data_IF_431341069489
#
_entry.id   IF_431341069489
#
_cell.length_a   1.000
_cell.length_b   1.000
_cell.length_c   1.000
_cell.angle_alpha   90.00
_cell.angle_beta   90.00
_cell.angle_gamma   90.00
#
_symmetry.space_group_name_H-M   'P 1'
#
loop_
_entity.id
_entity.type
_entity.pdbx_description
1 polymer ?
#
# COMPACT_ATOMS: atom_id res chain seq x y z
N UNK A 1 -15.49 20.47 -0.16
CA UNK A 1 -14.40 19.88 -1.33
C UNK A 1 -13.22 18.76 -0.80
N UNK A 2 -13.45 17.79 -1.06
CA UNK A 2 -12.04 17.21 -0.71
C UNK A 2 -11.07 17.61 -2.13
N UNK A 3 -9.94 18.09 -1.50
CA UNK A 3 -8.96 18.69 -2.51
C UNK A 3 -8.08 17.61 -3.01
N UNK A 4 -7.74 17.13 -3.88
CA UNK A 4 -6.83 16.23 -4.41
C UNK A 4 -5.20 16.85 -4.65
N UNK A 5 -4.65 16.65 -3.46
CA UNK A 5 -2.99 17.28 -4.29
C UNK A 5 -2.21 16.43 -5.01
N UNK A 6 -1.28 16.65 -6.34
CA UNK A 6 -0.49 16.38 -6.74
C UNK A 6 1.14 16.51 -6.54
N UNK A 7 1.57 15.52 -5.83
CA UNK A 7 3.02 15.57 -5.85
C UNK A 7 3.86 15.35 -6.80
N UNK A 8 4.23 15.58 -7.80
CA UNK A 8 5.14 15.38 -8.44
C UNK A 8 6.72 15.12 -7.80
N UNK A 9 6.79 13.65 -8.27
CA UNK A 9 7.85 12.84 -7.43
C UNK A 9 8.40 11.89 -8.43
N UNK A 10 10.25 12.18 -8.70
CA UNK A 10 11.08 11.14 -9.44
C UNK A 10 10.95 10.06 -9.50
N UNK A 11 10.41 8.89 -10.30
CA UNK A 11 10.58 7.30 -9.92
C UNK A 11 11.53 6.61 -9.80
N UNK A 12 13.04 7.12 -10.29
CA UNK A 12 14.21 6.68 -9.90
C UNK A 12 14.93 7.21 -8.85
N UNK A 13 14.25 8.35 -8.71
CA UNK A 13 15.08 8.71 -7.30
C UNK A 13 14.41 10.03 -6.66
N UNK A 14 13.04 9.38 -6.35
CA UNK A 14 12.16 10.12 -5.39
C UNK A 14 12.65 10.77 -4.19
N UNK A 15 11.94 11.83 -4.18
CA UNK A 15 12.25 13.33 -2.97
C UNK A 15 11.77 12.82 -2.40
N UNK A 16 12.88 12.81 -0.88
CA UNK A 16 12.00 12.14 0.63
C UNK A 16 11.13 12.97 0.98
N UNK A 17 10.90 14.31 0.98
CA UNK A 17 10.07 15.09 1.29
C UNK A 17 9.13 14.83 0.74
N UNK A 18 8.68 15.12 -0.71
CA UNK A 18 7.37 13.77 -1.23
C UNK A 18 7.16 12.63 -0.91
N UNK A 19 7.82 11.24 -0.45
CA UNK A 19 7.13 10.54 0.09
C UNK A 19 6.82 10.53 1.82
N UNK A 20 7.57 11.41 2.16
CA UNK A 20 7.31 11.85 3.51
C UNK A 20 6.01 12.47 3.55
N UNK A 21 5.85 13.37 3.03
CA UNK A 21 4.06 13.90 2.70
C UNK A 21 3.10 13.07 2.30
N UNK A 22 3.64 12.11 1.76
CA UNK A 22 2.01 10.83 1.39
C UNK A 22 2.16 10.17 2.47
N UNK A 23 3.52 9.58 2.81
CA UNK A 23 3.32 8.92 4.37
C UNK A 23 2.43 9.12 5.37
N UNK A 24 2.41 10.89 5.51
CA UNK A 24 1.39 10.77 6.82
C UNK A 24 0.31 11.34 6.25
N UNK A 25 0.15 11.21 5.15
CA UNK A 25 -1.47 11.22 4.39
C UNK A 25 -1.98 9.84 5.33
N UNK A 26 -1.03 8.77 4.74
CA UNK A 26 -1.46 7.31 4.87
C UNK A 26 -1.54 7.47 6.40
N UNK A 27 -0.80 7.49 7.21
CA UNK A 27 -0.61 7.35 8.89
C UNK A 27 -2.09 8.07 9.27
N UNK A 28 -2.22 9.48 8.83
CA UNK A 28 -3.59 9.92 9.13
C UNK A 28 -5.06 9.23 8.89
N UNK A 29 -5.06 8.11 8.21
CA UNK A 29 -6.15 7.89 7.86
C UNK A 29 -6.72 8.18 6.10
N UNK A 30 -5.87 8.75 5.33
CA UNK A 30 -5.93 9.70 4.34
C UNK A 30 -5.45 8.33 3.15
N UNK A 31 -5.88 8.50 1.80
CA UNK A 31 -5.55 7.89 1.07
C UNK A 31 -4.66 8.32 0.04
N UNK A 32 -3.74 7.56 -0.39
CA UNK A 32 -2.52 8.09 -1.18
C UNK A 32 -2.66 7.14 -3.12
N UNK A 33 -2.78 7.65 -4.07
CA UNK A 33 -2.36 6.73 -5.23
C UNK A 33 -1.03 7.21 -5.72
N UNK A 34 -0.30 5.91 -5.57
CA UNK A 34 1.19 6.24 -6.21
C UNK A 34 1.45 5.12 -7.55
N UNK A 35 2.86 5.07 -7.57
CA UNK A 35 2.90 4.54 -9.31
C UNK A 35 3.33 3.04 -8.17
N UNK A 36 3.45 1.72 -9.19
CA UNK A 36 4.15 0.50 -8.88
C UNK A 36 4.90 0.25 -10.40
N UNK A 37 5.49 -0.32 -10.33
CA UNK A 37 5.99 -1.73 -11.58
C UNK A 37 4.94 -2.07 -12.23
N UNK A 38 3.47 -2.27 -12.03
CA UNK A 38 2.53 -2.78 -12.82
C UNK A 38 1.52 -1.77 -13.23
N UNK A 39 0.80 -1.00 -12.01
CA UNK A 39 -0.13 -0.04 -12.12
C UNK A 39 -0.18 0.41 -11.56
N UNK A 40 -1.13 1.95 -11.48
CA UNK A 40 -1.62 3.15 -10.20
C UNK A 40 -2.22 2.33 -8.95
N UNK A 41 -1.38 2.49 -7.60
CA UNK A 41 -2.19 1.56 -6.81
C UNK A 41 -3.24 2.88 -5.78
N UNK A 42 -4.13 2.36 -5.03
CA UNK A 42 -5.00 3.56 -4.51
C UNK A 42 -4.78 2.79 -3.10
N UNK A 43 -3.52 3.54 -2.02
CA UNK A 43 -2.89 3.30 -0.99
C UNK A 43 -3.90 3.55 0.66
N UNK A 44 -4.01 2.71 1.46
CA UNK A 44 -4.25 3.43 3.02
C UNK A 44 -3.41 2.82 3.86
N UNK A 45 -3.66 3.06 5.01
CA UNK A 45 -3.24 2.13 6.01
C UNK A 45 -4.09 1.00 6.60
N UNK A 46 -3.13 -0.19 5.83
CA UNK A 46 -3.96 -1.40 6.39
C UNK A 46 -4.40 -2.18 7.28
N UNK A 47 -3.69 -1.75 8.75
CA UNK A 47 -4.13 -1.44 9.56
C UNK A 47 -5.47 -0.51 10.02
N UNK A 48 -5.91 0.24 9.68
CA UNK A 48 -6.61 0.64 9.89
C UNK A 48 -8.34 0.62 9.79
N UNK A 49 -8.90 0.45 9.86
CA UNK A 49 -10.47 -0.52 9.20
C UNK A 49 -11.00 0.68 8.69
N UNK A 50 -11.15 2.13 8.83
CA UNK A 50 -11.80 3.63 8.50
C UNK A 50 -11.12 3.42 6.76
N UNK A 51 -9.75 3.75 7.49
CA UNK A 51 -9.27 3.92 5.66
C UNK A 51 -9.11 2.83 4.52
N UNK A 52 -8.91 1.69 5.43
CA UNK A 52 -9.20 0.51 4.24
C UNK A 52 -10.82 0.44 3.87
N UNK A 53 -11.83 0.72 4.27
CA UNK A 53 -13.12 0.89 4.41
C UNK A 53 -13.63 2.31 3.14
N UNK A 54 -12.75 3.36 3.34
CA UNK A 54 -12.84 4.42 2.03
C UNK A 54 -11.62 4.10 0.70
N UNK A 55 -11.21 2.70 1.07
CA UNK A 55 -10.83 2.27 -0.52
C UNK A 55 -12.03 2.02 -1.32
N UNK A 56 -12.59 0.80 -0.46
CA UNK A 56 -14.10 0.19 -1.59
C UNK A 56 -14.81 1.32 -1.58
N UNK A 57 -14.94 2.27 -0.68
CA UNK A 57 -15.95 3.54 -1.21
C UNK A 57 -15.87 3.96 -2.12
N UNK A 58 -14.27 4.58 -2.48
CA UNK A 58 -13.81 5.47 -3.30
C UNK A 58 -13.89 5.14 -4.87
N UNK A 59 -13.31 3.45 -4.50
CA UNK A 59 -12.91 2.45 -6.11
C UNK A 59 -14.51 1.57 -6.38
N UNK A 60 -15.62 2.03 -5.76
CA UNK A 60 -16.75 1.15 -5.91
C UNK A 60 -16.60 0.04 -5.80
N UNK A 61 -15.91 -1.00 -5.33
CA UNK A 61 -15.18 -2.07 -4.98
C UNK A 61 -16.46 -2.55 -4.28
N UNK A 62 -16.91 -3.87 -4.88
CA UNK A 62 -17.60 -5.09 -3.75
C UNK A 62 -17.12 -5.09 -2.49
N UNK A 63 -17.90 -5.01 -1.30
CA UNK A 63 -16.59 -5.70 0.09
C UNK A 63 -16.22 -6.86 0.25
N UNK A 64 -16.58 -7.94 -0.61
CA UNK A 64 -16.91 -9.35 -0.78
C UNK A 64 -14.93 -9.13 -1.89
N UNK A 65 -14.54 -8.62 -2.55
CA UNK A 65 -13.51 -8.45 -2.94
C UNK A 65 -12.11 -7.88 -2.50
N UNK A 66 -11.22 -8.87 -1.61
CA UNK A 66 -9.86 -8.66 -1.26
C UNK A 66 -9.39 -7.51 -1.62
N UNK A 67 -8.63 -7.08 -0.89
CA UNK A 67 -7.28 -6.15 -1.61
C UNK A 67 -5.96 -6.78 -1.04
N UNK A 68 -5.27 -6.04 -1.54
CA UNK A 68 -3.51 -6.35 -1.37
C UNK A 68 -3.21 -5.89 -0.58
N UNK A 69 -2.23 -5.81 0.03
CA UNK A 69 -1.56 -5.27 1.04
C UNK A 69 0.13 -5.57 0.84
N UNK A 70 0.84 -3.97 0.53
CA UNK A 70 1.95 -4.16 0.18
C UNK A 70 2.72 -3.70 1.57
N UNK A 71 3.66 -4.63 1.48
CA UNK A 71 4.68 -4.43 2.46
C UNK A 71 6.31 -3.79 1.88
N UNK A 72 7.28 -3.17 2.69
CA UNK A 72 8.45 -2.59 2.52
C UNK A 72 9.63 -3.64 2.46
N UNK A 73 9.47 -4.65 2.85
CA UNK A 73 10.21 -5.46 4.24
C UNK A 73 9.99 -6.99 3.87
N UNK A 74 10.53 -8.05 3.96
CA UNK A 74 10.02 -9.48 4.17
C UNK A 74 9.46 -9.91 5.06
N UNK A 75 10.01 -9.40 6.44
CA UNK A 75 9.55 -9.87 7.73
C UNK A 75 7.94 -9.20 8.51
N UNK A 76 7.83 -8.24 7.38
CA UNK A 76 6.34 -7.41 7.52
C UNK A 76 5.42 -8.74 7.31
N UNK A 77 5.41 -9.39 6.60
CA UNK A 77 4.40 -10.90 6.62
C UNK A 77 4.51 -11.76 7.93
N UNK A 78 5.32 -11.80 8.85
CA UNK A 78 5.23 -12.47 9.85
C UNK A 78 4.06 -11.46 11.24
N UNK A 79 3.82 -10.43 10.84
CA UNK A 79 3.07 -9.17 11.40
C UNK A 79 1.27 -9.63 10.62
N UNK A 80 1.67 -9.84 9.46
CA UNK A 80 -0.01 -9.59 8.64
C UNK A 80 -0.19 -10.70 9.04
N UNK A 81 0.40 -11.97 8.21
CA UNK A 81 -0.04 -13.12 8.21
C UNK A 81 -0.13 -14.16 9.43
N UNK A 82 -1.56 -14.90 9.57
CA UNK A 82 -1.86 -15.83 10.65
C UNK A 82 -0.50 -16.96 10.86
N UNK A 83 -0.12 -17.54 9.32
CA UNK A 83 0.87 -18.51 8.99
C UNK A 83 1.53 -18.13 7.82
N UNK A 84 3.05 -18.71 7.83
CA UNK A 84 4.01 -18.58 6.61
C UNK A 84 4.53 -20.13 6.34
N UNK A 85 3.93 -20.61 5.93
CA UNK A 85 4.68 -21.85 5.38
C UNK A 85 5.93 -22.27 4.96
N UNK A 86 6.42 -22.90 4.57
CA UNK A 86 8.25 -22.76 5.05
C UNK A 86 8.48 -22.81 3.20
N UNK A 87 7.21 -23.44 1.75
CA UNK A 87 7.18 -23.20 0.80
C UNK A 87 7.36 -21.88 0.38
N UNK A 88 6.49 -21.20 1.07
CA UNK A 88 6.22 -19.79 1.26
C UNK A 88 7.21 -18.64 1.23
N UNK A 89 8.13 -18.96 2.26
CA UNK A 89 9.37 -18.22 2.72
C UNK A 89 10.39 -18.35 1.19
N UNK A 90 10.69 -19.79 0.63
CA UNK A 90 11.18 -19.97 -0.05
C UNK A 90 10.91 -19.25 -1.27
N UNK A 91 9.42 -19.20 -1.91
CA UNK A 91 8.74 -18.21 -2.65
C UNK A 91 9.41 -16.57 -2.72
N UNK A 92 9.18 -16.05 -1.37
CA UNK A 92 9.15 -14.56 -0.98
C UNK A 92 10.90 -14.71 -0.75
N UNK A 93 11.53 -15.25 -0.59
CA UNK A 93 13.30 -15.54 -0.85
C UNK A 93 13.43 -14.99 -2.24
N UNK A 94 13.30 -15.84 -3.10
CA UNK A 94 13.54 -15.53 -4.55
C UNK A 94 12.60 -14.76 -5.76
N UNK A 95 11.47 -14.69 -5.67
CA UNK A 95 10.48 -13.71 -6.26
C UNK A 95 10.22 -12.43 -5.71
N UNK A 96 10.91 -12.19 -4.24
CA UNK A 96 10.26 -10.54 -3.66
C UNK A 96 11.88 -9.87 -3.52
N UNK A 97 11.77 -8.08 -3.96
CA UNK A 97 10.57 -7.71 -4.51
C UNK A 97 10.33 -8.09 -5.85
N UNK A 98 8.76 -7.56 -6.52
CA UNK A 98 8.37 -8.07 -7.97
C UNK A 98 7.22 -8.12 -8.10
#
# INVERSE_FOLDING_TARGET
>A
MRTTRVLRVNPHEPEREAIAEAAEVIRAGGLVAFPTETVYGLGADALNERAVRRIFEVKGRPPDNPIIVHVADKDSIYLLAAEVPPAAEELISRFWPG
#
